data_IF_003270484284
#
_entry.id   IF_003270484284
#
_cell.length_a   1.000
_cell.length_b   1.000
_cell.length_c   1.000
_cell.angle_alpha   90.00
_cell.angle_beta   90.00
_cell.angle_gamma   90.00
#
_symmetry.space_group_name_H-M   'P 1'
#
loop_
_entity.id
_entity.type
_entity.pdbx_description
1 polymer ?
#
# COMPACT_ATOMS: atom_id res chain seq x y z
N UNK A 1 1.42 38.41 26.19
CA UNK A 1 2.45 37.28 26.73
C UNK A 1 1.03 35.78 26.56
N UNK A 2 -0.26 35.98 26.85
CA UNK A 2 -1.36 35.06 26.90
C UNK A 2 -1.36 34.76 25.39
N UNK A 3 -1.16 35.28 24.72
CA UNK A 3 -1.55 34.98 22.88
C UNK A 3 -0.24 34.37 22.23
N UNK A 4 0.59 34.99 22.90
CA UNK A 4 2.26 34.20 22.32
C UNK A 4 1.77 32.70 22.99
N UNK A 5 1.60 32.31 24.30
CA UNK A 5 1.59 30.92 25.26
C UNK A 5 0.59 30.21 24.19
N UNK A 6 -0.23 30.75 23.56
CA UNK A 6 -1.66 29.78 23.12
C UNK A 6 -1.03 29.33 21.26
N UNK A 7 -0.24 30.35 21.00
CA UNK A 7 0.13 30.22 19.84
C UNK A 7 1.41 29.18 19.58
N UNK A 8 2.33 29.13 20.45
CA UNK A 8 3.22 28.22 20.99
C UNK A 8 2.50 26.57 21.46
N UNK A 9 1.82 26.51 22.21
CA UNK A 9 0.94 25.50 22.27
C UNK A 9 0.04 25.22 21.15
N UNK A 10 -0.21 25.94 20.31
CA UNK A 10 -0.92 25.03 19.25
C UNK A 10 0.01 24.89 18.02
N UNK A 11 1.38 25.37 17.87
CA UNK A 11 2.18 24.89 17.16
C UNK A 11 2.32 23.72 17.84
N UNK A 12 3.08 23.49 18.66
CA UNK A 12 3.84 21.77 19.56
C UNK A 12 2.83 20.90 19.40
N UNK A 13 1.24 21.69 19.89
CA UNK A 13 0.45 20.52 19.62
C UNK A 13 0.36 19.93 17.70
N UNK A 14 0.05 20.88 17.01
CA UNK A 14 0.45 20.50 15.56
C UNK A 14 1.77 19.54 15.00
N UNK A 15 2.98 19.74 15.68
CA UNK A 15 4.03 19.61 15.10
C UNK A 15 3.91 17.84 15.54
N UNK A 16 4.04 18.03 16.74
CA UNK A 16 2.95 16.73 17.62
C UNK A 16 2.39 15.70 16.96
N UNK A 17 1.13 16.12 16.77
CA UNK A 17 0.31 15.49 15.68
C UNK A 17 0.97 14.97 14.90
N UNK A 18 1.67 16.05 13.34
CA UNK A 18 2.11 15.83 12.30
C UNK A 18 3.34 14.48 13.04
N UNK A 19 3.84 14.67 13.76
CA UNK A 19 4.88 13.61 14.13
C UNK A 19 4.59 12.37 14.50
N UNK A 20 3.37 12.15 14.75
CA UNK A 20 2.60 10.75 15.50
C UNK A 20 2.29 10.62 13.59
N UNK A 21 1.52 11.19 13.27
CA UNK A 21 1.06 10.59 11.53
C UNK A 21 2.32 10.09 10.67
N UNK A 22 3.56 10.87 11.05
CA UNK A 22 4.68 10.72 10.18
C UNK A 22 5.31 9.39 10.42
N UNK A 23 5.58 8.69 11.93
CA UNK A 23 5.91 7.88 12.32
C UNK A 23 4.78 6.61 12.20
N UNK A 24 3.33 6.88 12.21
CA UNK A 24 2.26 5.50 12.01
C UNK A 24 2.61 5.28 10.51
N UNK A 25 2.57 6.03 9.87
CA UNK A 25 2.59 5.94 8.26
C UNK A 25 3.96 5.41 7.90
N UNK A 26 5.17 5.81 8.63
CA UNK A 26 6.13 4.51 8.50
C UNK A 26 6.23 3.06 8.49
N UNK A 27 5.92 3.30 9.52
CA UNK A 27 5.40 1.72 10.56
C UNK A 27 4.14 1.27 9.75
N UNK A 28 3.59 1.45 8.93
CA UNK A 28 2.35 1.07 8.21
C UNK A 28 3.01 0.91 7.24
N UNK A 29 4.13 1.28 6.53
CA UNK A 29 5.00 1.12 5.42
C UNK A 29 5.83 -0.16 5.64
N UNK A 30 6.76 -0.41 6.83
CA UNK A 30 7.49 -1.18 6.85
C UNK A 30 6.80 -2.60 7.12
N UNK A 31 5.75 -2.80 8.02
CA UNK A 31 4.94 -3.93 7.46
C UNK A 31 4.14 -4.15 6.52
N UNK A 32 4.09 -3.52 6.03
CA UNK A 32 3.63 -3.82 4.69
C UNK A 32 4.76 -4.37 3.92
N UNK A 33 5.99 -3.78 3.77
CA UNK A 33 6.85 -4.10 3.19
C UNK A 33 7.61 -5.18 3.47
N UNK A 34 8.40 -4.98 4.86
CA UNK A 34 8.75 -6.43 5.03
C UNK A 34 8.14 -7.37 5.88
N UNK A 35 6.69 -7.46 6.48
CA UNK A 35 6.29 -8.12 7.20
C UNK A 35 5.07 -8.97 5.95
N UNK A 36 4.36 -7.99 5.69
CA UNK A 36 2.84 -8.57 4.96
C UNK A 36 3.31 -9.17 3.11
N UNK A 37 3.87 -8.20 2.42
CA UNK A 37 4.43 -9.02 1.23
C UNK A 37 5.38 -10.07 1.57
N UNK A 38 5.92 -10.26 2.14
CA UNK A 38 6.34 -11.45 2.35
C UNK A 38 5.91 -12.92 3.33
N UNK A 39 4.69 -12.57 3.57
CA UNK A 39 4.11 -13.58 4.36
C UNK A 39 3.11 -14.45 3.83
N UNK A 40 2.79 -15.67 3.63
CA UNK A 40 2.11 -16.61 3.47
C UNK A 40 0.79 -16.52 2.55
N UNK A 41 -0.04 -15.33 3.51
CA UNK A 41 -1.15 -15.11 3.13
C UNK A 41 -1.30 -14.28 1.88
N UNK A 42 -0.30 -13.71 1.68
CA UNK A 42 0.33 -12.73 0.74
C UNK A 42 0.27 -13.18 -0.82
N UNK A 43 1.05 -14.54 -0.49
CA UNK A 43 1.73 -15.31 -1.84
C UNK A 43 0.59 -16.48 -1.68
N UNK A 44 -0.33 -17.03 -0.78
CA UNK A 44 -2.02 -17.28 -1.89
C UNK A 44 -2.99 -16.71 -1.89
N UNK A 45 -2.70 -15.05 -1.73
CA UNK A 45 -3.66 -14.23 -2.28
C UNK A 45 -2.84 -13.79 -3.98
N UNK A 46 -1.63 -13.68 -4.06
CA UNK A 46 -0.73 -13.29 -5.12
C UNK A 46 -1.36 -14.64 -6.15
N UNK A 47 -1.64 -15.98 -5.77
CA UNK A 47 -1.42 -17.44 -6.69
C UNK A 47 -3.15 -16.38 -7.15
N UNK A 48 -3.98 -16.68 -6.04
CA UNK A 48 -5.41 -16.83 -6.55
C UNK A 48 -5.36 -15.41 -7.53
N UNK A 49 -4.79 -14.11 -7.43
CA UNK A 49 -5.13 -13.40 -8.69
C UNK A 49 -4.07 -13.64 -10.00
N UNK A 50 -3.25 -14.21 -9.71
CA UNK A 50 -2.60 -14.82 -10.88
C UNK A 50 -3.23 -16.23 -11.69
N UNK A 51 -3.71 -16.69 -11.25
CA UNK A 51 -4.92 -17.87 -11.29
C UNK A 51 -5.63 -17.39 -11.62
N UNK A 52 -6.68 -16.43 -11.51
CA UNK A 52 -7.99 -15.74 -12.12
C UNK A 52 -7.65 -15.34 -13.73
N UNK A 53 -6.69 -14.63 -13.08
CA UNK A 53 -5.72 -13.49 -14.70
C UNK A 53 -5.77 -14.68 -15.37
N UNK A 54 -5.49 -15.79 -15.26
CA UNK A 54 -4.62 -16.78 -16.21
C UNK A 54 -3.40 -16.66 -16.59
N UNK A 55 -2.64 -16.48 -15.38
CA UNK A 55 -1.09 -15.65 -15.75
C UNK A 55 -0.64 -14.73 -16.69
N UNK A 56 -1.39 -13.71 -17.12
CA UNK A 56 -1.59 -12.72 -18.28
C UNK A 56 -1.72 -11.44 -17.89
N UNK A 57 -1.14 -10.66 -18.39
CA UNK A 57 -1.66 -9.51 -17.79
C UNK A 57 -2.99 -8.82 -18.48
N UNK A 58 -3.32 -8.12 -17.56
CA UNK A 58 -4.51 -7.80 -17.83
C UNK A 58 -4.59 -6.29 -19.08
N UNK A 59 -3.69 -6.21 -18.92
CA UNK A 59 -3.54 -4.48 -20.16
C UNK A 59 -3.19 -5.01 -21.77
N UNK A 60 -1.92 -5.65 -21.38
CA UNK A 60 -1.79 -5.84 -23.10
C UNK A 60 -1.54 -7.91 -23.19
N UNK A 61 -2.05 -8.35 -22.22
CA UNK A 61 -1.65 -9.67 -22.48
C UNK A 61 -1.18 -11.01 -22.48
N UNK A 62 0.33 -9.96 -22.68
CA UNK A 62 1.84 -10.79 -22.21
C UNK A 62 1.97 -11.12 -20.63
N UNK A 63 2.90 -12.52 -20.88
CA UNK A 63 2.42 -12.95 -19.10
C UNK A 63 3.11 -12.50 -18.37
N UNK A 64 2.43 -12.29 -17.47
CA UNK A 64 2.12 -11.32 -15.65
C UNK A 64 3.35 -11.92 -14.99
N UNK A 65 3.64 -11.47 -14.62
CA UNK A 65 4.96 -11.52 -13.53
C UNK A 65 4.66 -10.93 -11.66
N UNK A 66 3.80 -10.04 -11.99
CA UNK A 66 3.28 -9.44 -10.93
C UNK A 66 2.39 -9.02 -10.32
N UNK A 67 1.62 -8.64 -9.20
CA UNK A 67 -0.10 -8.20 -8.87
C UNK A 67 0.16 -7.13 -8.45
N UNK A 68 -0.77 -5.84 -9.64
CA UNK A 68 -0.65 -4.76 -8.90
C UNK A 68 -2.29 -4.56 -8.53
N UNK A 69 -1.99 -3.28 -7.10
CA UNK A 69 -2.58 -2.96 -6.46
C UNK A 69 -3.51 -1.98 -7.26
N UNK A 70 -4.95 -2.01 -7.54
CA UNK A 70 -5.20 -0.40 -8.35
C UNK A 70 -6.13 0.30 -6.84
N UNK A 71 -6.21 -0.27 -5.76
CA UNK A 71 -6.59 0.46 -4.16
C UNK A 71 -5.87 -0.32 -3.42
N UNK A 72 -4.92 0.18 -2.19
CA UNK A 72 -4.27 -0.24 -1.02
C UNK A 72 -5.45 0.21 0.16
N UNK A 73 -5.57 -1.25 0.78
CA UNK A 73 -6.63 -1.21 2.09
C UNK A 73 -6.10 -0.26 3.33
N UNK A 74 -6.92 1.04 4.11
CA UNK A 74 -6.43 1.84 4.64
C UNK A 74 -6.38 1.16 6.17
N UNK A 75 -7.17 0.10 6.52
CA UNK A 75 -7.08 -0.78 7.55
C UNK A 75 -7.19 -2.47 7.11
N UNK A 76 -6.50 -3.20 8.18
CA UNK A 76 -6.96 -4.43 7.64
C UNK A 76 -6.24 -5.12 6.32
N UNK A 77 -4.74 -4.69 6.07
CA UNK A 77 -3.83 -5.08 5.14
C UNK A 77 -3.63 -6.25 5.13
N UNK A 78 -4.03 -7.03 4.02
CA UNK A 78 -4.70 -8.52 3.99
C UNK A 78 -5.98 -8.63 3.88
N UNK A 79 -7.05 -8.29 4.11
CA UNK A 79 -8.15 -8.35 3.60
C UNK A 79 -8.99 -7.88 2.96
N UNK A 80 -7.68 -7.02 2.05
CA UNK A 80 -8.41 -6.24 0.55
C UNK A 80 -9.39 -7.40 -0.45
N UNK A 81 -10.69 -6.74 -1.04
CA UNK A 81 -10.98 -7.54 -2.13
C UNK A 81 -10.21 -8.03 -3.46
N UNK A 82 -10.14 -8.95 -3.92
CA UNK A 82 -9.39 -9.56 -5.20
C UNK A 82 -9.22 -8.69 -6.51
N UNK A 83 -10.61 -8.09 -6.38
CA UNK A 83 -11.29 -7.28 -7.52
C UNK A 83 -10.15 -6.21 -7.44
N UNK A 84 -9.76 -5.65 -6.26
CA UNK A 84 -8.68 -4.66 -6.25
C UNK A 84 -7.20 -5.18 -6.43
N UNK A 85 -6.97 -6.22 -6.81
CA UNK A 85 -5.57 -6.58 -7.15
C UNK A 85 -5.36 -7.34 -8.53
N UNK A 86 -4.86 -6.77 -10.03
CA UNK A 86 -4.44 -7.17 -11.11
C UNK A 86 -2.90 -7.92 -11.33
N UNK A 87 -3.36 -9.16 -11.81
CA UNK A 87 -2.09 -9.49 -12.48
C UNK A 87 -1.27 -9.13 -13.69
N UNK A 88 -0.34 -8.81 -14.20
CA UNK A 88 0.43 -8.00 -14.63
C UNK A 88 1.95 -8.26 -15.12
N UNK A 89 2.41 -7.59 -16.28
CA UNK A 89 3.61 -7.73 -16.55
C UNK A 89 4.77 -6.85 -16.04
N UNK A 90 5.63 -6.88 -16.04
CA UNK A 90 6.74 -5.65 -15.39
C UNK A 90 6.79 -4.25 -16.29
N UNK A 91 6.43 -4.36 -17.64
CA UNK A 91 6.53 -2.98 -17.99
C UNK A 91 5.36 -2.47 -18.04
N UNK A 92 4.08 -3.15 -17.92
CA UNK A 92 2.71 -2.49 -17.44
C UNK A 92 2.94 -2.03 -16.09
N UNK A 93 3.63 -3.01 -15.17
CA UNK A 93 3.84 -2.26 -14.06
C UNK A 93 4.76 -1.01 -13.17
N UNK A 94 5.41 -0.99 -14.43
CA UNK A 94 6.00 -0.01 -13.87
C UNK A 94 5.80 1.46 -14.85
N UNK A 95 4.94 1.09 -15.76
CA UNK A 95 4.49 2.32 -16.10
C UNK A 95 3.23 2.98 -15.70
N UNK A 96 2.62 2.07 -14.74
CA UNK A 96 1.62 2.44 -13.57
C UNK A 96 2.15 3.07 -12.05
N UNK A 97 3.44 2.72 -11.82
CA UNK A 97 4.41 3.81 -10.86
C UNK A 97 4.91 4.98 -11.44
N UNK A 98 4.48 5.52 -12.61
CA UNK A 98 5.32 6.57 -13.26
C UNK A 98 4.49 7.76 -12.66
#
# INVERSE_FOLDING_TARGET
>A
MEGLLIIVIGIAMYTSKWWLFDVKRKQRRDYYQNVYLKSDEWQRKRYVVMKRDNWRCVYCGSCATQVHHKKYAKYNIGKEPIEWLVSICKSCHDKKHS
#
